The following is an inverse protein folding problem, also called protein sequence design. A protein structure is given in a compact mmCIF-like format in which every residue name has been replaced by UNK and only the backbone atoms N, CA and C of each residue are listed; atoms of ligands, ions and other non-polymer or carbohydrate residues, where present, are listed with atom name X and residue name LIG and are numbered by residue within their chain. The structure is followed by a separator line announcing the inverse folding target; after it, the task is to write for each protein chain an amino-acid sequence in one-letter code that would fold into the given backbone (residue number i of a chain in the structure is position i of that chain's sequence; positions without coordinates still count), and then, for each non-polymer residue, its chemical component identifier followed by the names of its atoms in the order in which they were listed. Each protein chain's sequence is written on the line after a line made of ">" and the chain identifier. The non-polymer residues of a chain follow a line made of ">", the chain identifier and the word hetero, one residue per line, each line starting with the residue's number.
data_IF_515964089768
#
_entry.id   IF_515964089768
#
_cell.length_a   1.000
_cell.length_b   1.000
_cell.length_c   1.000
_cell.angle_alpha   90.00
_cell.angle_beta   90.00
_cell.angle_gamma   90.00
#
_symmetry.space_group_name_H-M   'P 1'
#
loop_
_entity.id
_entity.type
_entity.pdbx_description
1 polymer ?
#
# COMPACT_ATOMS: atom_id res chain seq x y z
N UNK A 1 -6.07 19.93 -14.04
CA UNK A 1 -7.16 18.85 -13.65
C UNK A 1 -8.65 19.07 -12.55
N UNK A 2 -9.83 19.06 -12.99
CA UNK A 2 -10.83 19.35 -11.98
C UNK A 2 -10.68 19.05 -10.73
N UNK A 3 -11.37 19.51 -9.55
CA UNK A 3 -11.07 18.45 -8.60
C UNK A 3 -12.48 17.85 -8.47
N UNK A 4 -13.05 16.72 -8.02
CA UNK A 4 -14.58 16.13 -8.11
C UNK A 4 -14.93 17.21 -7.18
N UNK A 5 -16.18 17.64 -8.09
CA UNK A 5 -17.56 18.30 -6.89
C UNK A 5 -17.92 17.75 -5.47
N UNK A 6 -17.54 16.36 -5.56
CA UNK A 6 -18.17 16.07 -3.75
C UNK A 6 -16.97 16.62 -3.13
N UNK A 7 -15.96 16.85 -3.47
CA UNK A 7 -14.75 17.35 -2.82
C UNK A 7 -14.89 19.09 -2.79
N UNK A 8 -15.33 19.41 -3.49
CA UNK A 8 -15.50 20.70 -3.50
C UNK A 8 -17.01 21.74 -2.74
N UNK A 9 -17.33 20.18 -3.06
CA UNK A 9 -18.75 20.50 -1.78
C UNK A 9 -18.56 20.62 -0.51
N UNK A 10 -17.68 19.36 -0.11
CA UNK A 10 -17.40 19.30 1.13
C UNK A 10 -16.27 20.23 2.02
N UNK A 11 -15.46 20.82 1.46
CA UNK A 11 -14.46 22.10 1.39
C UNK A 11 -15.65 23.37 1.60
N UNK A 12 -16.50 23.90 0.94
CA UNK A 12 -17.58 25.11 0.57
C UNK A 12 -18.28 25.12 1.97
N UNK A 13 -18.68 23.62 2.31
CA UNK A 13 -20.09 23.23 3.25
C UNK A 13 -18.80 23.85 4.87
N UNK A 14 -18.00 23.51 4.94
CA UNK A 14 -17.07 24.03 6.02
C UNK A 14 -17.56 26.16 6.59
N UNK A 15 -17.50 26.90 5.85
CA UNK A 15 -17.59 28.06 5.19
C UNK A 15 -19.48 28.44 6.42
N UNK A 16 -19.06 29.18 7.48
CA UNK A 16 -20.00 29.56 8.13
C UNK A 16 -19.86 29.19 10.11
N UNK A 17 -19.69 29.36 10.77
CA UNK A 17 -19.80 29.00 12.37
C UNK A 17 -20.86 28.93 13.06
N UNK A 18 -21.35 27.65 12.82
CA UNK A 18 -22.79 27.43 13.98
C UNK A 18 -22.81 28.73 15.04
N UNK A 19 -23.82 29.40 14.92
CA UNK A 19 -23.58 30.37 16.27
C UNK A 19 -23.40 31.68 16.37
N UNK A 20 -22.33 32.03 15.52
CA UNK A 20 -21.77 32.56 15.56
C UNK A 20 -21.79 33.81 13.87
N UNK A 21 -21.40 32.87 12.84
CA UNK A 21 -21.86 33.86 11.54
C UNK A 21 -23.27 33.61 11.22
N UNK A 22 -24.17 34.84 10.80
CA UNK A 22 -25.17 34.75 10.42
C UNK A 22 -25.27 34.53 9.01
N UNK A 23 -24.19 34.10 8.55
CA UNK A 23 -24.21 33.40 6.85
C UNK A 23 -22.69 33.12 6.44
N UNK A 24 -22.59 31.98 5.90
CA UNK A 24 -20.99 31.17 5.44
C UNK A 24 -20.52 31.60 3.89
N UNK A 25 -19.42 32.00 3.56
CA UNK A 25 -18.96 32.61 2.23
C UNK A 25 -17.92 31.78 2.02
N UNK A 26 -18.18 30.93 0.76
CA UNK A 26 -16.91 30.38 -0.05
C UNK A 26 -16.56 31.01 -1.52
N UNK A 27 -15.74 30.79 -1.61
CA UNK A 27 -15.13 31.86 -2.76
C UNK A 27 -14.63 30.50 -4.07
N UNK A 28 -14.75 30.20 -5.04
CA UNK A 28 -14.18 29.80 -5.70
C UNK A 28 -13.12 30.63 -6.70
N UNK A 29 -12.01 30.06 -6.78
CA UNK A 29 -10.97 31.03 -7.76
C UNK A 29 -10.18 30.03 -8.79
N UNK A 30 -10.08 30.86 -10.05
CA UNK A 30 -9.76 30.59 -11.02
C UNK A 30 -9.63 31.38 -12.02
N UNK A 31 -8.57 31.07 -13.05
CA UNK A 31 -8.39 32.01 -14.82
C UNK A 31 -10.02 32.64 -15.36
N UNK A 32 -10.20 33.62 -15.58
CA UNK A 32 -11.32 34.87 -15.93
C UNK A 32 -11.93 33.85 -16.55
N UNK A 33 -11.30 32.92 -17.72
CA UNK A 33 -11.95 32.16 -18.82
C UNK A 33 -12.71 30.87 -18.38
N UNK A 34 -12.03 30.73 -17.33
CA UNK A 34 -12.70 29.61 -16.49
C UNK A 34 -14.13 29.70 -15.47
N UNK A 35 -14.53 31.30 -15.70
CA UNK A 35 -15.78 31.13 -14.43
C UNK A 35 -16.76 30.60 -14.63
N UNK A 36 -17.18 30.86 -16.00
CA UNK A 36 -18.67 29.95 -16.39
C UNK A 36 -18.43 28.29 -16.12
N UNK A 37 -17.55 27.52 -16.19
CA UNK A 37 -17.60 26.52 -16.09
C UNK A 37 -17.21 25.99 -14.49
N UNK A 38 -16.40 26.97 -13.79
CA UNK A 38 -16.86 27.12 -12.01
C UNK A 38 -18.04 26.80 -11.84
N UNK A 39 -18.90 27.78 -12.20
CA UNK A 39 -20.11 27.73 -11.91
C UNK A 39 -21.17 26.67 -11.95
N UNK A 40 -21.02 26.29 -13.53
CA UNK A 40 -21.65 24.86 -14.14
C UNK A 40 -21.61 23.71 -13.32
N UNK A 41 -20.11 23.70 -13.22
CA UNK A 41 -19.63 22.46 -12.42
C UNK A 41 -20.17 22.40 -10.64
N UNK A 42 -19.60 23.43 -10.18
CA UNK A 42 -19.50 22.98 -8.73
C UNK A 42 -20.64 24.20 -8.06
N UNK A 43 -21.65 24.87 -8.48
CA UNK A 43 -22.08 25.57 -7.66
C UNK A 43 -23.68 25.24 -8.25
N UNK A 44 -23.80 24.81 -9.38
CA UNK A 44 -24.65 24.22 -10.27
C UNK A 44 -24.76 22.70 -10.43
N UNK A 45 -23.57 21.61 -10.08
CA UNK A 45 -23.56 20.83 -10.46
C UNK A 45 -23.64 20.26 -9.38
N UNK A 46 -24.41 19.22 -9.25
CA UNK A 46 -24.25 17.73 -8.10
C UNK A 46 -23.26 16.74 -8.16
N UNK A 47 -22.81 16.74 -6.95
CA UNK A 47 -21.20 15.64 -6.55
C UNK A 47 -22.00 14.25 -7.83
N UNK A 48 -20.75 13.85 -7.56
CA UNK A 48 -20.52 12.78 -8.69
C UNK A 48 -20.72 11.57 -7.70
N UNK A 49 -21.99 10.29 -8.35
CA UNK A 49 -22.48 9.05 -7.63
C UNK A 49 -20.94 8.17 -7.32
N UNK A 50 -21.63 7.85 -6.27
CA UNK A 50 -20.32 7.00 -5.75
C UNK A 50 -20.96 5.94 -6.51
N UNK A 51 -19.31 5.24 -6.42
CA UNK A 51 -19.01 4.21 -7.07
C UNK A 51 -18.23 3.03 -6.50
N UNK A 52 -18.76 1.82 -6.34
CA UNK A 52 -17.95 0.61 -5.61
C UNK A 52 -16.49 0.43 -6.16
N UNK A 53 -15.28 0.27 -5.12
CA UNK A 53 -13.90 -0.04 -5.53
C UNK A 53 -13.83 -1.55 -5.96
N UNK A 54 -14.63 -2.30 -5.04
CA UNK A 54 -14.06 -3.52 -4.63
C UNK A 54 -13.53 -4.38 -5.90
N UNK A 55 -13.91 -4.06 -7.36
CA UNK A 55 -13.50 -4.43 -8.61
C UNK A 55 -11.52 -4.01 -9.13
N UNK A 56 -11.58 -3.25 -8.05
CA UNK A 56 -9.59 -3.24 -7.92
C UNK A 56 -8.95 -4.51 -8.14
N UNK A 57 -8.16 -4.57 -8.57
CA UNK A 57 -7.58 -5.62 -8.34
C UNK A 57 -6.52 -5.77 -6.87
N UNK A 58 -5.98 -4.78 -6.61
CA UNK A 58 -5.68 -5.18 -5.60
C UNK A 58 -5.87 -5.25 -4.12
N UNK A 59 -7.51 -4.44 -4.41
CA UNK A 59 -8.47 -4.51 -3.38
C UNK A 59 -9.26 -5.65 -2.78
N UNK A 60 -9.48 -6.15 -4.29
CA UNK A 60 -9.75 -8.10 -4.51
C UNK A 60 -9.09 -8.55 -4.08
N UNK A 61 -8.17 -8.92 -4.41
CA UNK A 61 -7.02 -9.69 -3.97
C UNK A 61 -6.72 -9.83 -2.56
N UNK A 62 -7.09 -8.75 -1.33
CA UNK A 62 -6.64 -8.46 -0.33
C UNK A 62 -8.13 -9.29 0.29
N UNK A 63 -9.45 -8.89 -0.30
CA UNK A 63 -10.33 -9.65 0.12
C UNK A 63 -10.48 -11.12 0.01
N UNK A 64 -10.57 -11.30 -0.86
CA UNK A 64 -10.05 -12.99 -1.71
C UNK A 64 -9.45 -13.98 -0.53
N UNK A 65 -8.16 -13.52 -0.55
CA UNK A 65 -7.19 -13.77 0.76
C UNK A 65 -7.88 -13.74 1.88
N UNK A 66 -8.63 -12.43 2.65
CA UNK A 66 -9.46 -12.80 3.29
C UNK A 66 -10.36 -13.54 3.87
N UNK A 67 -11.24 -13.80 2.51
CA UNK A 67 -12.17 -14.72 2.64
C UNK A 67 -11.53 -16.18 3.04
N UNK A 68 -11.02 -16.78 2.59
CA UNK A 68 -10.11 -17.73 2.05
C UNK A 68 -9.47 -18.20 3.83
N UNK A 69 -8.42 -17.65 4.37
CA UNK A 69 -7.83 -16.89 5.21
C UNK A 69 -8.25 -17.11 6.72
N UNK A 70 -9.96 -16.71 6.73
CA UNK A 70 -10.50 -17.06 7.35
C UNK A 70 -12.13 -18.02 7.51
N UNK A 71 -11.23 -18.74 6.73
CA UNK A 71 -12.22 -20.25 6.13
C UNK A 71 -13.97 -19.89 6.09
N UNK A 72 -14.04 -18.31 5.31
CA UNK A 72 -15.40 -17.83 4.85
C UNK A 72 -15.61 -18.47 3.29
N UNK A 73 -14.70 -18.82 2.89
CA UNK A 73 -14.94 -19.45 1.57
C UNK A 73 -13.84 -20.39 1.63
N UNK A 74 -14.15 -21.38 0.84
CA UNK A 74 -13.00 -22.52 -0.16
C UNK A 74 -13.23 -22.79 -1.40
N UNK A 75 -13.93 -22.48 -1.99
CA UNK A 75 -14.16 -22.23 -3.68
C UNK A 75 -13.92 -20.94 -4.30
N UNK A 76 -13.88 -20.34 -5.47
CA UNK A 76 -14.29 -19.56 -6.39
C UNK A 76 -15.54 -19.41 -6.50
N UNK A 77 -16.53 -20.03 -6.40
CA UNK A 77 -17.90 -19.50 -5.60
C UNK A 77 -18.54 -19.49 -5.20
N UNK A 78 -17.80 -20.32 -3.10
CA UNK A 78 -18.59 -19.61 -2.31
C UNK A 78 -17.84 -18.11 -1.85
N UNK A 79 -16.45 -17.79 -3.05
CA UNK A 79 -16.02 -16.25 -2.79
C UNK A 79 -17.32 -15.29 -3.26
N UNK A 80 -17.43 -15.86 -4.74
CA UNK A 80 -18.44 -14.87 -5.42
C UNK A 80 -20.10 -14.66 -4.30
N UNK A 81 -20.05 -15.95 -3.53
CA UNK A 81 -21.33 -15.29 -2.89
C UNK A 81 -21.04 -14.92 -1.49
N UNK A 82 -20.24 -14.24 -1.00
CA UNK A 82 -19.62 -13.77 0.06
C UNK A 82 -19.81 -12.01 -0.49
N UNK A 83 -18.96 -11.68 -1.88
CA UNK A 83 -19.51 -10.81 -2.81
C UNK A 83 -20.72 -10.09 -3.05
N UNK A 84 -21.81 -11.47 -3.39
CA UNK A 84 -23.28 -11.13 -3.57
C UNK A 84 -23.58 -9.43 -2.36
N UNK A 85 -23.20 -10.18 -1.25
CA UNK A 85 -23.61 -9.11 -0.56
C UNK A 85 -23.12 -7.45 -0.42
N UNK A 86 -22.81 -7.35 -0.92
CA UNK A 86 -21.80 -5.90 -1.18
C UNK A 86 -22.26 -4.76 -2.36
N UNK A 87 -22.21 -3.34 -2.13
CA UNK A 87 -22.50 -2.63 -2.86
C UNK A 87 -21.98 -2.86 -4.30
N UNK A 88 -20.83 -3.27 -4.73
CA UNK A 88 -20.60 -3.64 -6.29
C UNK A 88 -21.40 -4.35 -6.35
N UNK A 89 -21.87 -5.68 -6.27
CA UNK A 89 -22.73 -6.86 -6.75
C UNK A 89 -24.60 -5.84 -6.72
N UNK A 90 -24.45 -5.17 -5.81
CA UNK A 90 -25.91 -4.09 -6.13
C UNK A 90 -26.16 -3.29 -7.04
N UNK A 91 -25.22 -2.59 -7.62
CA UNK A 91 -24.83 -1.78 -8.74
C UNK A 91 -24.63 -2.43 -10.28
N UNK A 92 -23.57 -3.36 -9.84
CA UNK A 92 -23.48 -4.05 -11.42
C UNK A 92 -24.17 -5.24 -11.56
N UNK A 93 -25.09 -6.20 -10.94
CA UNK A 93 -25.51 -7.26 -11.07
C UNK A 93 -24.76 -8.31 -10.44
N UNK A 94 -25.19 -9.52 -10.58
CA UNK A 94 -24.94 -10.90 -10.31
C UNK A 94 -23.54 -11.34 -10.86
N UNK A 95 -22.68 -11.90 -10.68
CA UNK A 95 -21.56 -12.32 -11.48
C UNK A 95 -20.79 -11.22 -12.53
N UNK A 96 -20.42 -10.28 -12.08
CA UNK A 96 -19.52 -9.14 -12.51
C UNK A 96 -17.99 -9.64 -11.99
N UNK A 97 -17.63 -10.61 -11.27
CA UNK A 97 -16.37 -10.55 -10.43
C UNK A 97 -15.82 -11.79 -10.70
N UNK A 98 -16.85 -13.32 -11.34
CA UNK A 98 -16.31 -14.11 -11.97
C UNK A 98 -14.51 -14.47 -12.32
N UNK A 99 -14.47 -13.66 -13.30
CA UNK A 99 -13.14 -13.75 -13.73
C UNK A 99 -11.76 -12.88 -12.98
N UNK A 100 -12.25 -12.11 -12.63
CA UNK A 100 -11.61 -11.42 -11.09
C UNK A 100 -11.19 -12.06 -10.08
N UNK A 101 -12.10 -12.76 -10.12
CA UNK A 101 -11.77 -13.53 -8.63
C UNK A 101 -11.07 -14.67 -9.07
N UNK A 102 -11.29 -14.93 -10.01
CA UNK A 102 -10.24 -16.31 -11.14
C UNK A 102 -8.72 -16.01 -11.09
N UNK A 103 -8.47 -14.46 -11.52
CA UNK A 103 -7.38 -13.68 -11.37
C UNK A 103 -6.83 -13.64 -10.40
N UNK A 104 -7.53 -12.90 -9.34
CA UNK A 104 -6.77 -12.54 -7.71
C UNK A 104 -6.35 -14.11 -7.24
N UNK A 105 -7.39 -15.72 -6.91
CA UNK A 105 -6.89 -16.45 -7.05
C UNK A 105 -5.52 -17.21 -7.29
N UNK A 106 -5.64 -17.12 -8.23
CA UNK A 106 -4.28 -17.17 -9.43
C UNK A 106 -3.10 -16.72 -8.69
N UNK A 107 -3.00 -14.86 -9.21
CA UNK A 107 -2.17 -14.51 -8.15
C UNK A 107 -2.02 -14.63 -6.54
N UNK A 108 -2.90 -14.97 -5.94
CA UNK A 108 -2.33 -15.48 -4.38
C UNK A 108 -2.08 -17.01 -4.43
N UNK A 109 -2.12 -17.67 -5.62
CA UNK A 109 -1.50 -19.53 -5.49
C UNK A 109 -0.02 -19.23 -6.21
N UNK A 110 -0.11 -17.65 -7.01
CA UNK A 110 1.59 -17.87 -7.32
C UNK A 110 2.47 -17.08 -6.66
N UNK A 111 1.70 -16.53 -5.55
CA UNK A 111 2.73 -15.96 -4.33
C UNK A 111 2.52 -16.87 -3.11
N UNK A 112 2.30 -18.06 -3.48
CA UNK A 112 2.47 -18.74 -1.95
C UNK A 112 1.54 -18.91 -0.94
N UNK A 113 0.53 -17.99 -1.10
CA UNK A 113 -0.43 -17.58 -0.57
C UNK A 113 -2.06 -18.46 0.16
N UNK A 114 -2.02 -19.10 -0.96
CA UNK A 114 -3.24 -20.09 -1.04
C UNK A 114 -2.88 -20.79 -1.72
N UNK A 115 -3.62 -22.26 -1.54
CA UNK A 115 -2.90 -23.12 -1.81
C UNK A 115 -4.68 -24.54 -2.97
N UNK A 116 -4.60 -24.63 -3.82
CA UNK A 116 -5.99 -25.51 -4.32
C UNK A 116 -4.86 -27.03 -3.58
N UNK A 117 -5.89 -27.50 -2.89
CA UNK A 117 -6.12 -28.59 -2.50
C UNK A 117 -7.06 -29.92 -2.92
N UNK A 118 -6.70 -30.68 -4.16
CA UNK A 118 -7.85 -31.54 -4.57
C UNK A 118 -8.68 -32.85 -3.79
N UNK A 119 -9.89 -32.33 -4.30
CA UNK A 119 -11.05 -32.79 -3.18
C UNK A 119 -11.40 -34.15 -4.16
N UNK A 120 -10.67 -35.31 -4.39
CA UNK A 120 -11.36 -36.30 -5.16
C UNK A 120 -11.80 -36.04 -6.87
N UNK A 121 -11.40 -35.17 -7.32
CA UNK A 121 -11.28 -34.80 -9.35
C UNK A 121 -10.05 -34.17 -9.83
N UNK A 122 -10.24 -34.19 -10.97
CA UNK A 122 -9.29 -33.30 -11.51
C UNK A 122 -9.16 -31.79 -11.70
N UNK A 123 -10.64 -31.71 -11.76
CA UNK A 123 -11.72 -30.43 -11.73
C UNK A 123 -12.28 -29.77 -10.56
N UNK A 124 -11.67 -30.57 -9.35
CA UNK A 124 -12.70 -30.29 -8.20
C UNK A 124 -11.80 -29.75 -7.17
N UNK A 125 -11.48 -28.27 -6.67
CA UNK A 125 -10.45 -28.27 -5.50
C UNK A 125 -11.11 -27.16 -4.76
N UNK A 126 -10.23 -27.61 -3.33
CA UNK A 126 -10.43 -26.42 -2.24
C UNK A 126 -9.54 -25.64 -2.19
N UNK A 127 -9.74 -24.00 -2.20
CA UNK A 127 -8.91 -23.25 -1.64
C UNK A 127 -8.76 -23.14 -0.45
N UNK A 128 -7.10 -23.36 0.62
CA UNK A 128 -7.20 -22.99 1.53
C UNK A 128 -5.78 -22.18 2.39
N UNK A 129 -6.00 -21.20 2.98
CA UNK A 129 -4.58 -19.95 2.88
C UNK A 129 -3.34 -21.26 3.34
N UNK A 130 -2.06 -20.56 3.03
CA UNK A 130 -0.74 -21.11 3.27
C UNK A 130 -0.47 -20.60 4.59
N UNK A 131 0.25 -20.91 5.68
CA UNK A 131 0.91 -20.45 6.78
C UNK A 131 1.58 -18.89 6.62
N UNK A 132 1.86 -18.71 5.27
CA UNK A 132 2.46 -17.21 4.88
C UNK A 132 1.20 -16.27 4.24
N UNK A 133 -0.20 -17.05 3.51
CA UNK A 133 -1.38 -16.29 3.53
C UNK A 133 -1.99 -15.74 4.75
N UNK A 134 -2.11 -16.27 5.52
CA UNK A 134 -2.85 -16.53 6.94
C UNK A 134 -2.22 -15.34 7.87
N UNK A 135 -0.50 -15.55 7.72
CA UNK A 135 0.20 -14.05 8.54
C UNK A 135 -0.08 -13.16 7.85
N UNK A 136 -0.37 -12.98 6.48
CA UNK A 136 -0.44 -11.69 5.52
C UNK A 136 -1.72 -11.31 6.27
N UNK A 137 -2.62 -12.14 5.54
CA UNK A 137 -4.08 -11.93 6.19
C UNK A 137 -4.22 -10.98 7.73
N UNK A 138 -3.58 -11.99 8.70
CA UNK A 138 -3.64 -11.10 10.00
C UNK A 138 -2.90 -10.04 10.27
N UNK A 139 -2.06 -9.42 9.54
CA UNK A 139 -0.94 -8.85 9.53
C UNK A 139 -1.76 -7.51 9.15
N UNK A 140 -2.57 -7.54 8.79
CA UNK A 140 -3.52 -6.87 7.47
C UNK A 140 -2.88 -6.21 6.06
N UNK A 141 -1.59 -6.30 5.42
CA UNK A 141 -1.32 -5.98 4.96
C UNK A 141 -1.40 -6.54 3.91
N UNK A 142 -1.45 -5.91 2.25
CA UNK A 142 -1.94 -6.59 1.48
C UNK A 142 -0.86 -7.74 0.62
N UNK A 143 -1.48 -8.68 0.22
CA UNK A 143 -0.98 -9.51 -0.51
C UNK A 143 0.55 -9.22 -1.49
N UNK A 144 0.49 -8.02 -2.37
CA UNK A 144 1.73 -7.82 -2.84
C UNK A 144 3.15 -7.50 -1.84
N UNK A 145 2.12 -6.81 -0.53
CA UNK A 145 3.29 -6.39 0.55
C UNK A 145 3.83 -7.72 1.10
N UNK A 146 2.90 -8.68 1.19
CA UNK A 146 3.48 -9.97 2.60
C UNK A 146 4.40 -10.53 1.43
N UNK A 147 4.11 -10.60 -0.03
CA UNK A 147 4.82 -11.20 -1.09
C UNK A 147 6.27 -10.73 -1.31
N UNK A 148 6.24 -9.14 -1.86
CA UNK A 148 7.54 -8.84 -1.51
C UNK A 148 8.68 -8.35 0.36
N UNK A 149 8.02 -9.26 0.68
CA UNK A 149 8.35 -8.58 2.56
C UNK A 149 9.40 -10.33 2.37
N UNK A 150 8.40 -11.55 1.92
CA UNK A 150 8.52 -12.83 1.98
C UNK A 150 9.99 -12.64 1.37
N UNK A 151 9.70 -12.35 -0.10
CA UNK A 151 10.89 -12.02 -1.15
C UNK A 151 12.40 -11.32 -0.16
N UNK A 152 12.29 -10.23 -0.04
CA UNK A 152 13.50 -9.57 0.83
C UNK A 152 13.80 -10.29 1.94
N UNK A 153 13.47 -10.97 2.78
CA UNK A 153 13.55 -11.54 4.09
C UNK A 153 14.45 -12.78 3.43
N UNK A 154 13.96 -12.93 2.82
CA UNK A 154 14.96 -14.85 2.16
C UNK A 154 15.67 -14.28 1.63
N UNK A 155 16.04 -13.35 1.28
CA UNK A 155 17.04 -12.25 0.25
C UNK A 155 18.69 -11.78 1.75
N UNK A 156 17.98 -10.51 2.49
CA UNK A 156 18.08 -10.33 3.63
C UNK A 156 18.75 -11.90 4.48
N UNK A 157 18.16 -13.14 4.72
CA UNK A 157 18.77 -14.07 5.54
C UNK A 157 20.25 -14.93 4.79
N UNK A 158 20.12 -14.58 3.50
CA UNK A 158 21.51 -14.93 2.77
C UNK A 158 22.59 -14.03 2.79
N UNK A 159 22.15 -12.37 3.18
CA UNK A 159 23.58 -11.76 3.60
C UNK A 159 24.43 -11.93 4.62
N UNK A 160 25.69 -11.41 4.73
CA UNK A 160 26.62 -11.77 5.48
C UNK A 160 26.23 -10.33 6.12
N UNK A 161 25.65 -9.41 5.76
CA UNK A 161 26.19 -7.62 6.06
C UNK A 161 24.67 -7.19 6.24
N UNK A 162 23.33 -7.76 6.46
CA UNK A 162 22.34 -6.90 6.97
C UNK A 162 22.12 -6.03 7.66
N UNK A 163 22.24 -5.16 7.54
CA UNK A 163 21.94 -3.61 8.07
C UNK A 163 20.25 -3.20 8.41
N UNK A 164 20.49 -2.76 9.30
CA UNK A 164 19.01 -1.73 9.59
C UNK A 164 18.50 -0.63 8.55
N UNK A 165 19.43 -0.46 7.76
CA UNK A 165 19.37 -0.02 6.23
C UNK A 165 18.54 -1.20 4.92
N UNK A 166 19.00 -2.01 5.18
CA UNK A 166 18.50 -3.95 4.70
C UNK A 166 16.95 -4.28 4.74
N UNK A 167 16.44 -3.38 6.39
CA UNK A 167 15.45 -3.78 6.93
C UNK A 167 14.53 -2.86 6.14
N UNK A 168 14.42 -1.38 6.38
CA UNK A 168 13.89 -0.42 5.82
C UNK A 168 13.61 -0.32 3.99
N UNK A 169 14.87 -0.91 3.61
CA UNK A 169 14.39 -0.90 2.03
C UNK A 169 13.50 -2.12 1.61
N UNK A 170 13.52 -3.09 2.49
CA UNK A 170 13.01 -4.24 2.53
C UNK A 170 11.24 -3.99 2.38
N UNK A 171 11.06 -3.31 3.81
CA UNK A 171 9.42 -2.90 3.48
C UNK A 171 8.96 -1.13 3.06
N UNK A 172 10.03 -0.33 2.69
CA UNK A 172 9.53 0.91 1.90
C UNK A 172 9.23 0.36 0.44
N UNK A 173 10.27 -0.87 0.10
CA UNK A 173 9.47 -0.78 -1.40
C UNK A 173 8.23 -1.73 -1.59
N UNK A 174 7.39 -1.86 -0.85
CA UNK A 174 6.16 -2.47 -0.58
C UNK A 174 5.08 -1.69 -1.26
N UNK A 175 3.75 -1.80 -1.35
CA UNK A 175 2.67 -1.41 -1.83
C UNK A 175 2.04 -0.61 -0.66
N UNK A 176 1.96 -0.92 1.16
CA UNK A 176 1.60 -0.31 2.17
C UNK A 176 2.64 0.63 2.85
N UNK A 177 3.65 0.91 1.83
CA UNK A 177 3.96 2.29 2.70
C UNK A 177 3.80 3.51 1.51
N UNK A 178 3.89 4.46 2.48
CA UNK A 178 3.57 5.64 1.05
C UNK A 178 4.46 6.17 0.13
N UNK A 179 3.79 6.03 -0.76
CA UNK A 179 5.08 7.02 -1.52
C UNK A 179 5.71 8.40 -1.50
N UNK A 180 6.84 8.28 -1.96
CA UNK A 180 7.28 9.77 -1.92
C UNK A 180 7.87 10.62 -3.15
N UNK A 181 8.23 10.97 -3.73
CA UNK A 181 8.66 11.62 -5.18
C UNK A 181 10.30 11.53 -4.88
N UNK A 182 10.82 11.99 -6.21
CA UNK A 182 12.37 12.46 -6.34
C UNK A 182 11.89 13.68 -7.40
N UNK A 183 12.52 15.14 -6.89
CA UNK A 183 12.92 15.84 -7.32
C UNK A 183 14.27 15.65 -8.25
N UNK A 184 14.43 16.63 -9.41
CA UNK A 184 15.77 16.49 -10.64
C UNK A 184 17.19 15.81 -9.66
N UNK A 185 17.18 17.41 -8.38
CA UNK A 185 18.64 17.41 -7.94
C UNK A 185 18.32 15.63 -7.16
N UNK A 186 17.34 15.58 -6.71
CA UNK A 186 17.74 13.97 -5.83
C UNK A 186 17.61 12.83 -6.33
N UNK A 187 17.24 12.68 -7.84
CA UNK A 187 17.33 11.11 -8.50
C UNK A 187 18.98 10.96 -8.89
N UNK A 188 19.75 12.30 -8.49
CA UNK A 188 21.21 11.97 -8.89
C UNK A 188 21.85 11.54 -7.49
N UNK A 189 21.42 12.05 -6.49
CA UNK A 189 22.02 11.98 -5.17
C UNK A 189 21.26 10.49 -4.64
N UNK A 190 19.75 10.00 -4.64
CA UNK A 190 19.57 8.64 -4.62
C UNK A 190 20.48 7.66 -5.42
N UNK A 191 20.66 7.66 -6.51
CA UNK A 191 20.88 6.68 -7.26
C UNK A 191 22.45 6.65 -6.73
N UNK A 192 23.27 8.03 -6.42
CA UNK A 192 24.88 7.51 -5.96
C UNK A 192 24.86 7.20 -4.19
N UNK A 193 23.71 7.02 -3.64
CA UNK A 193 23.35 6.54 -2.72
C UNK A 193 23.19 4.85 -2.51
N UNK A 194 22.12 4.75 -3.54
CA UNK A 194 21.78 3.06 -3.42
C UNK A 194 22.97 2.60 -4.24
N UNK A 195 23.76 2.99 -5.39
CA UNK A 195 25.16 2.21 -5.98
C UNK A 195 26.17 2.42 -4.68
N UNK A 196 26.12 3.03 -3.57
CA UNK A 196 26.98 3.08 -2.81
C UNK A 196 26.53 1.57 -1.56
N UNK A 197 25.46 1.71 -1.19
CA UNK A 197 24.85 0.77 -0.67
C UNK A 197 24.37 -0.58 -1.16
N UNK A 198 24.65 -1.16 -2.66
CA UNK A 198 24.08 -1.90 -2.73
C UNK A 198 24.21 -2.96 -2.67
N UNK A 199 25.61 -3.74 -1.83
CA UNK A 199 25.52 -4.59 -1.27
C UNK A 199 24.77 -4.90 -0.10
N UNK A 200 24.05 -4.18 0.59
CA UNK A 200 23.12 -4.46 1.79
C UNK A 200 21.91 -3.77 1.41
N UNK A 201 21.42 -4.07 0.58
CA UNK A 201 19.76 -3.82 -0.24
C UNK A 201 19.56 -4.90 -0.73
N UNK A 202 18.26 -5.12 0.01
CA UNK A 202 17.39 -6.63 -1.17
C UNK A 202 17.12 -6.96 -2.54
N UNK A 203 16.77 -5.79 -2.97
CA UNK A 203 16.64 -5.44 -4.42
C UNK A 203 18.37 -4.72 -4.93
N UNK A 204 18.66 -5.76 -6.21
CA UNK A 204 19.74 -5.24 -7.28
C UNK A 204 19.06 -4.42 -8.21
N UNK A 205 19.97 -3.02 -8.56
CA UNK A 205 19.87 -2.60 -9.75
C UNK A 205 18.86 -2.02 -11.03
N UNK A 206 19.24 -3.65 -11.29
CA UNK A 206 18.88 -4.32 -12.73
C UNK A 206 18.03 -4.91 -12.51
N UNK A 207 16.75 -5.54 -11.61
CA UNK A 207 15.97 -6.41 -11.35
C UNK A 207 14.67 -5.74 -10.77
N UNK A 208 14.70 -4.02 -10.95
CA UNK A 208 13.93 -3.51 -10.42
C UNK A 208 13.27 -2.84 -11.57
N UNK A 209 11.63 -3.31 -11.45
CA UNK A 209 10.40 -3.10 -12.79
C UNK A 209 11.13 -1.32 -13.00
N UNK A 210 10.39 -0.48 -11.96
CA UNK A 210 10.48 0.62 -12.22
C UNK A 210 11.19 1.11 -11.14
N UNK A 211 13.01 1.73 -12.09
CA UNK A 211 13.34 2.23 -11.21
C UNK A 211 13.78 3.78 -10.33
N UNK A 212 12.45 4.17 -10.96
CA UNK A 212 12.16 5.59 -10.10
C UNK A 212 11.93 5.13 -8.99
N UNK A 213 10.60 4.42 -9.06
CA UNK A 213 9.99 4.32 -7.69
C UNK A 213 10.69 3.67 -6.76
N UNK A 214 11.69 2.60 -7.20
CA UNK A 214 12.78 1.58 -6.40
C UNK A 214 13.94 3.32 -5.64
N UNK A 215 13.66 3.71 -6.04
CA UNK A 215 14.90 5.08 -6.05
C UNK A 215 13.87 5.70 -4.86
N UNK A 216 12.52 6.26 -4.79
CA UNK A 216 11.20 6.69 -3.95
C UNK A 216 11.83 5.69 -2.70
N UNK A 217 11.97 4.81 -2.55
CA UNK A 217 11.87 3.47 -1.55
C UNK A 217 12.88 3.54 -0.71
N UNK A 218 14.20 3.71 -1.81
CA UNK A 218 15.60 3.91 -1.36
C UNK A 218 15.73 5.10 -0.37
N UNK A 219 14.62 6.55 -0.88
CA UNK A 219 14.82 7.62 0.06
C UNK A 219 14.10 7.43 0.62
N UNK A 220 12.87 6.60 1.10
CA UNK A 220 12.29 6.17 2.41
C UNK A 220 12.93 5.49 3.33
N UNK A 221 13.60 4.82 3.20
CA UNK A 221 14.82 3.71 3.48
C UNK A 221 15.54 4.63 4.30
N UNK A 222 16.50 5.55 3.96
CA UNK A 222 17.17 6.51 4.00
C UNK A 222 16.79 7.41 5.00
N UNK A 223 15.74 8.23 4.84
CA UNK A 223 15.22 8.60 5.85
C UNK A 223 14.89 8.60 7.13
N UNK A 224 14.68 6.63 7.03
CA UNK A 224 14.07 6.17 8.21
C UNK A 224 15.51 5.76 9.19
N UNK A 225 16.42 5.39 8.15
CA UNK A 225 18.19 5.19 8.62
C UNK A 225 18.66 5.96 9.60
N UNK A 226 18.99 7.66 8.76
CA UNK A 226 19.07 8.10 9.28
C UNK A 226 18.33 9.12 10.49
N UNK A 227 16.91 8.41 10.51
CA UNK A 227 16.25 8.57 11.69
C UNK A 227 16.54 7.93 13.09
N UNK A 228 16.65 6.89 12.83
CA UNK A 228 17.42 5.82 14.48
C UNK A 228 18.47 6.12 14.43
N UNK A 229 19.24 7.00 13.80
CA UNK A 229 20.69 7.35 13.99
C UNK A 229 21.07 8.90 14.82
N UNK A 230 19.53 9.31 14.95
CA UNK A 230 19.69 10.74 15.88
C UNK A 230 18.97 11.98 15.63
N UNK A 231 19.13 12.11 13.63
CA UNK A 231 18.71 13.18 13.04
C UNK A 231 17.60 13.91 13.70
N UNK A 232 16.76 15.32 13.74
CA UNK A 232 16.11 15.76 14.22
C UNK A 232 14.91 15.98 13.34
N UNK A 233 13.55 16.02 13.58
CA UNK A 233 12.79 16.16 12.33
C UNK A 233 12.72 17.50 11.58
N UNK A 234 13.88 18.52 11.72
CA UNK A 234 13.69 19.69 11.17
C UNK A 234 15.02 19.05 10.26
N UNK A 235 16.03 18.64 10.28
CA UNK A 235 17.34 18.26 9.98
C UNK A 235 16.36 17.54 8.46
N UNK A 236 15.78 16.15 8.71
CA UNK A 236 15.24 15.74 7.91
C UNK A 236 14.16 16.03 6.73
N UNK A 237 13.50 17.07 7.19
CA UNK A 237 12.35 17.81 6.15
C UNK A 237 12.92 18.57 5.76
N UNK A 238 14.40 19.59 6.16
CA UNK A 238 14.77 20.06 4.87
C UNK A 238 15.78 19.34 4.11
N UNK A 239 16.08 18.37 4.55
CA UNK A 239 16.91 17.81 3.66
C UNK A 239 16.20 16.73 2.64
N UNK A 240 15.22 16.63 2.82
CA UNK A 240 14.23 15.69 2.20
C UNK A 240 13.21 16.69 1.46
N UNK A 241 12.67 17.49 1.76
CA UNK A 241 11.64 17.84 1.42
C UNK A 241 10.44 17.75 1.49
N UNK A 242 9.99 17.15 2.59
CA UNK A 242 8.78 16.41 3.09
C UNK A 242 8.56 16.98 4.09
N UNK A 243 6.92 17.33 4.45
CA UNK A 243 6.42 17.84 5.50
C UNK A 243 6.69 16.59 7.08
N UNK A 244 6.18 17.47 8.47
CA UNK A 244 6.54 17.08 9.53
C UNK A 244 5.38 15.85 9.51
N UNK A 245 4.54 15.82 9.28
CA UNK A 245 3.34 14.74 9.09
C UNK A 245 3.81 13.81 8.35
N UNK A 246 3.98 13.83 7.28
CA UNK A 246 4.62 12.98 6.20
C UNK A 246 6.01 12.00 7.07
N UNK A 247 6.33 12.43 7.71
CA UNK A 247 7.78 11.96 8.32
C UNK A 247 6.75 10.84 9.70
N UNK A 248 6.27 11.31 10.26
CA UNK A 248 5.12 10.65 11.36
C UNK A 248 4.60 9.59 10.73
N UNK A 249 3.81 10.19 9.84
CA UNK A 249 3.07 8.77 8.73
C UNK A 249 4.16 7.86 8.49
N UNK A 250 5.36 8.07 7.79
CA UNK A 250 6.43 7.09 7.23
C UNK A 250 6.71 6.19 8.95
N UNK A 251 7.19 6.49 9.60
CA UNK A 251 7.58 5.94 10.97
C UNK A 251 6.62 5.48 11.36
N UNK A 252 5.35 5.43 11.88
CA UNK A 252 4.25 4.70 12.37
C UNK A 252 3.84 3.73 11.32
N UNK A 253 3.88 3.80 9.89
CA UNK A 253 4.03 2.96 9.04
C UNK A 253 5.11 1.88 8.65
N UNK A 254 6.26 2.60 8.81
CA UNK A 254 7.72 1.39 9.45
C UNK A 254 7.45 0.84 10.02
N UNK A 255 6.92 1.37 11.52
CA UNK A 255 6.94 0.07 13.03
C UNK A 255 5.57 -0.89 12.15
N UNK A 256 4.13 -0.90 11.65
CA UNK A 256 3.85 -1.66 11.30
C UNK A 256 4.41 -2.71 10.40
N UNK A 257 4.78 -2.01 9.44
CA UNK A 257 5.21 -2.92 8.51
C UNK A 257 6.60 -4.04 8.52
N UNK A 258 7.57 -3.56 9.78
CA UNK A 258 8.47 -4.09 10.35
C UNK A 258 7.83 -5.33 11.27
N UNK A 259 6.79 -4.79 12.29
CA UNK A 259 6.19 -6.10 12.75
C UNK A 259 5.49 -7.34 11.83
N UNK A 260 5.08 -6.92 10.52
CA UNK A 260 4.26 -7.74 10.13
C UNK A 260 5.88 -8.47 9.40
N UNK A 261 7.04 -7.52 8.96
CA UNK A 261 8.27 -8.17 8.55
C UNK A 261 8.40 -9.80 9.81
N UNK A 262 8.64 -9.11 10.81
CA UNK A 262 8.69 -10.25 11.77
C UNK A 262 7.92 -11.65 11.91
N UNK A 263 6.60 -11.27 11.80
CA UNK A 263 5.99 -12.22 11.83
C UNK A 263 6.05 -12.99 10.79
N UNK A 264 6.10 -12.68 9.50
CA UNK A 264 6.40 -13.19 7.93
C UNK A 264 7.40 -14.30 8.47
N UNK A 265 8.67 -13.70 9.00
CA UNK A 265 9.93 -14.50 9.01
C UNK A 265 10.14 -15.20 10.22
N UNK A 266 9.40 -15.30 11.41
CA UNK A 266 8.89 -16.34 11.71
C UNK A 266 8.07 -17.41 11.11
N UNK A 267 6.93 -17.22 10.33
CA UNK A 267 6.32 -17.81 9.53
C UNK A 267 7.03 -18.90 9.03
N UNK A 268 8.20 -18.36 8.09
CA UNK A 268 9.10 -19.16 7.05
C UNK A 268 10.26 -19.47 7.49
N UNK A 269 10.36 -19.44 9.16
CA UNK A 269 11.68 -19.73 9.82
C UNK A 269 12.86 -19.08 9.29
N UNK A 270 13.29 -18.03 9.01
CA UNK A 270 14.55 -16.94 8.78
C UNK A 270 14.50 -16.15 9.86
N UNK A 271 16.23 -15.78 9.94
CA UNK A 271 16.48 -15.03 10.89
C UNK A 271 16.74 -13.88 10.85
N UNK A 272 16.71 -12.43 10.37
CA UNK A 272 17.02 -11.10 9.85
C UNK A 272 17.18 -10.21 11.19
N UNK A 273 18.05 -10.80 11.77
CA UNK A 273 17.96 -9.50 13.43
C UNK A 273 18.42 -8.24 13.08
N UNK A 274 18.44 -7.82 11.68
CA UNK A 274 18.01 -6.18 11.52
C UNK A 274 16.57 -6.02 11.55
N UNK A 275 15.92 -6.54 11.14
CA UNK A 275 14.22 -6.67 11.17
C UNK A 275 14.11 -5.94 12.56
N UNK A 276 14.21 -6.87 13.57
CA UNK A 276 14.28 -6.31 14.63
C UNK A 276 14.91 -5.80 15.61
N UNK A 277 16.45 -5.15 15.20
CA UNK A 277 17.23 -3.88 15.40
C UNK A 277 16.08 -1.99 14.94
N UNK A 278 16.28 -2.91 13.64
CA UNK A 278 15.23 -1.66 13.18
C UNK A 278 13.85 -1.20 13.55
N UNK A 279 13.29 -1.95 14.00
CA UNK A 279 11.94 -1.71 15.18
C UNK A 279 12.49 -1.06 16.42
N UNK A 280 13.24 -2.15 17.17
CA UNK A 280 13.34 -1.16 18.47
C UNK A 280 14.26 0.34 18.57
N UNK A 281 13.98 0.53 17.30
CA UNK A 281 15.08 2.00 17.25
C UNK A 281 13.98 3.45 16.40
N UNK A 282 13.44 2.53 16.00
CA UNK A 282 11.63 3.58 15.61
C UNK A 282 10.99 4.27 17.12
#
# INVERSE_FOLDING_TARGET
>A
EWLPTLEVHQMCGRAGRPGLDPHGEAVLVGAADTRDELVERYVEGEPESVESTLADPASLRTHVLSAVATGFAETESEILDVFEGTFYAREAGAGGLADAVGVAVGALVSADMVRRETAGGVDDYRLAATQVGETTSRQYVRPETGERIVGGLRTAAAMSNATTLTAFELICDTPDMQDTYLGNEERAEMYRFARRHAGVLTTEMHETDDFEQWLESVKTARILDEWIDGATVEELVEAYRIGPGDLDSRIERAEWLLSAAEALADTIGVGVPSVSRARSRL
#
